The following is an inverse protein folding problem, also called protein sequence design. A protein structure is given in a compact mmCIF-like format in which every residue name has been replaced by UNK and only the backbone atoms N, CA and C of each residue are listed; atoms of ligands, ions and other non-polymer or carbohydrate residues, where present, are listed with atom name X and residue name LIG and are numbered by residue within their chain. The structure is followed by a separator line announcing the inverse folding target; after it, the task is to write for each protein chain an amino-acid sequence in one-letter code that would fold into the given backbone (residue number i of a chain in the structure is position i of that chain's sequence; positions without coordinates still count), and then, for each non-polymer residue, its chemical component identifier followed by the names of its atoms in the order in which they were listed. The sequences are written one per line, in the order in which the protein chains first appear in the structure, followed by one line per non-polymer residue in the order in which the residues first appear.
data_IF_764456687782
#
_entry.id   IF_764456687782
#
_cell.length_a   1.000
_cell.length_b   1.000
_cell.length_c   1.000
_cell.angle_alpha   90.00
_cell.angle_beta   90.00
_cell.angle_gamma   90.00
#
_symmetry.space_group_name_H-M   'P 1'
#
loop_
_entity.id
_entity.type
_entity.pdbx_description
1 polymer ?
#
# COMPACT_ATOMS: atom_id res chain seq x y z
N UNK A 1 -9.31 16.76 -29.75
CA UNK A 1 -9.69 15.87 -28.65
C UNK A 1 -8.73 17.04 -27.40
N UNK A 2 -9.47 18.02 -26.89
CA UNK A 2 -8.78 19.13 -26.92
C UNK A 2 -9.16 19.66 -25.03
N UNK A 3 -10.04 18.59 -24.80
CA UNK A 3 -10.14 18.44 -23.05
C UNK A 3 -9.31 17.71 -22.02
N UNK A 4 -8.40 17.96 -21.42
CA UNK A 4 -7.38 17.26 -20.36
C UNK A 4 -8.36 16.69 -19.45
N UNK A 5 -9.71 17.09 -18.77
CA UNK A 5 -10.72 16.54 -18.15
C UNK A 5 -11.21 15.15 -18.43
N UNK A 6 -11.33 14.85 -19.46
CA UNK A 6 -11.85 13.89 -20.23
C UNK A 6 -10.22 12.49 -19.94
N UNK A 7 -9.46 12.73 -19.44
CA UNK A 7 -7.93 11.77 -19.61
C UNK A 7 -8.07 11.55 -18.02
N UNK A 8 -7.97 12.91 -17.64
CA UNK A 8 -7.73 12.51 -15.68
C UNK A 8 -8.92 11.88 -15.09
N UNK A 9 -10.12 12.12 -15.60
CA UNK A 9 -11.30 11.71 -15.18
C UNK A 9 -11.59 9.89 -15.46
N UNK A 10 -10.75 9.58 -16.38
CA UNK A 10 -10.34 8.57 -17.19
C UNK A 10 -9.78 7.25 -16.31
N UNK A 11 -8.60 8.03 -15.81
CA UNK A 11 -7.74 7.44 -14.90
C UNK A 11 -8.24 7.09 -13.46
N UNK A 12 -9.49 7.43 -12.97
CA UNK A 12 -10.48 7.23 -11.84
C UNK A 12 -11.35 6.59 -11.89
N UNK A 13 -11.86 6.50 -13.21
CA UNK A 13 -13.13 5.77 -13.85
C UNK A 13 -12.83 4.17 -14.50
N UNK A 14 -11.39 4.25 -14.70
CA UNK A 14 -10.99 2.80 -15.43
C UNK A 14 -10.68 1.76 -14.48
N UNK A 15 -11.83 0.85 -14.45
CA UNK A 15 -11.58 -0.39 -14.05
C UNK A 15 -9.93 -1.30 -13.50
N UNK A 16 -9.90 -1.18 -15.11
CA UNK A 16 -8.00 -2.05 -14.92
C UNK A 16 -6.87 -0.83 -14.53
N UNK A 17 -7.08 -0.03 -14.46
CA UNK A 17 -6.00 0.82 -14.13
C UNK A 17 -6.46 0.77 -12.57
N UNK A 18 -7.77 1.09 -11.65
CA UNK A 18 -8.05 0.89 -10.32
C UNK A 18 -7.42 -0.30 -9.57
N UNK A 19 -8.22 -1.36 -10.54
CA UNK A 19 -7.45 -2.66 -10.35
C UNK A 19 -6.38 -3.04 -10.04
N UNK A 20 -5.19 -2.47 -10.93
CA UNK A 20 -3.59 -2.33 -10.63
C UNK A 20 -3.48 -1.19 -9.61
N UNK A 21 -3.99 -0.22 -9.18
CA UNK A 21 -3.87 0.67 -8.12
C UNK A 21 -3.69 -0.30 -6.22
N UNK A 22 -5.10 -0.62 -6.59
CA UNK A 22 -5.49 -1.20 -5.51
C UNK A 22 -4.68 -1.88 -4.10
N UNK A 23 -4.32 -3.08 -5.45
CA UNK A 23 -2.85 -3.42 -4.86
C UNK A 23 -1.77 -3.05 -4.11
N UNK A 24 -1.64 -1.53 -4.81
CA UNK A 24 -0.14 -0.98 -4.62
C UNK A 24 -0.62 -0.42 -3.02
N UNK A 25 -2.13 0.56 -3.15
CA UNK A 25 -2.46 1.44 -2.42
C UNK A 25 -2.74 0.64 -1.16
N UNK A 26 -2.85 -0.36 -0.83
CA UNK A 26 -3.70 -1.42 0.27
C UNK A 26 -2.36 -1.28 0.79
N UNK A 27 -1.40 -1.84 0.31
CA UNK A 27 0.14 -1.97 1.36
C UNK A 27 0.29 -0.80 2.12
N UNK A 28 0.35 0.81 1.02
CA UNK A 28 0.44 1.59 2.03
C UNK A 28 -0.52 2.50 3.18
N UNK A 29 -1.89 2.20 2.95
CA UNK A 29 -2.79 2.50 3.77
C UNK A 29 -2.96 1.58 4.69
N UNK A 30 -2.30 0.55 4.54
CA UNK A 30 -2.31 -0.72 5.92
C UNK A 30 -1.09 -0.52 6.80
N UNK A 31 -0.07 0.52 6.44
CA UNK A 31 1.15 0.97 7.01
C UNK A 31 1.34 2.11 7.92
N UNK A 32 0.40 2.75 7.55
CA UNK A 32 -0.32 3.94 7.74
C UNK A 32 -1.34 4.08 9.05
N UNK A 33 -2.15 2.84 8.74
CA UNK A 33 -3.14 2.50 9.83
C UNK A 33 -2.69 2.18 10.96
N UNK A 34 -1.81 1.10 10.92
CA UNK A 34 -0.12 0.78 11.89
C UNK A 34 0.25 1.57 12.71
N UNK A 35 0.89 2.31 11.68
CA UNK A 35 1.93 3.66 12.14
C UNK A 35 0.78 4.50 13.19
N UNK A 36 -0.71 5.32 12.76
CA UNK A 36 -1.29 5.64 13.80
C UNK A 36 -1.86 4.60 14.63
N UNK A 37 -2.12 3.88 14.68
CA UNK A 37 -2.47 2.40 15.84
C UNK A 37 -1.69 2.46 17.00
N UNK A 38 -0.23 1.95 16.03
CA UNK A 38 1.10 2.41 17.35
C UNK A 38 1.15 3.38 18.31
N UNK A 39 1.03 4.56 17.54
CA UNK A 39 1.28 6.23 17.91
C UNK A 39 0.33 6.34 19.28
N UNK A 40 -1.13 5.78 18.94
CA UNK A 40 -1.82 5.56 19.80
C UNK A 40 -2.26 4.88 21.25
N UNK A 41 -2.06 3.58 20.74
CA UNK A 41 -1.89 3.01 21.74
C UNK A 41 -0.99 2.74 22.51
N UNK A 42 0.24 3.44 22.20
CA UNK A 42 1.46 2.61 22.82
C UNK A 42 2.23 1.23 21.85
N UNK A 43 3.28 0.85 22.59
CA UNK A 43 3.96 -0.03 22.00
C UNK A 43 3.31 -1.36 21.99
N UNK A 44 3.40 -1.95 23.78
CA UNK A 44 3.15 -3.28 23.94
C UNK A 44 1.66 -3.44 23.66
N UNK A 45 0.69 -2.48 23.92
CA UNK A 45 -0.60 -2.48 23.25
C UNK A 45 -0.90 -3.32 22.04
N UNK A 46 0.10 -1.92 21.12
CA UNK A 46 -0.04 -2.42 19.59
C UNK A 46 0.42 -3.70 19.34
N UNK A 47 1.57 -4.32 19.96
CA UNK A 47 1.92 -5.27 19.58
C UNK A 47 0.94 -6.74 19.95
N UNK A 48 0.82 -6.45 21.05
CA UNK A 48 -0.71 -7.65 21.25
C UNK A 48 -1.40 -7.22 20.25
N UNK A 49 -1.85 -6.59 19.69
CA UNK A 49 -3.15 -6.66 18.77
C UNK A 49 -2.95 -6.93 17.66
N UNK A 50 -1.66 -6.41 16.80
CA UNK A 50 -1.45 -6.39 15.85
C UNK A 50 -0.59 -8.03 15.50
N UNK A 51 0.21 -8.53 16.42
CA UNK A 51 0.87 -9.89 16.25
C UNK A 51 0.01 -11.32 15.80
N UNK A 52 -1.07 -11.31 15.56
CA UNK A 52 -1.84 -12.31 15.32
C UNK A 52 -2.16 -12.10 13.49
N UNK A 53 -1.91 -10.94 13.20
CA UNK A 53 -2.57 -11.06 11.21
C UNK A 53 -0.68 -10.84 11.17
N UNK A 54 0.49 -11.28 12.06
CA UNK A 54 1.93 -11.79 11.00
C UNK A 54 2.29 -13.23 11.91
N UNK A 55 1.40 -14.58 11.88
CA UNK A 55 1.62 -15.47 12.43
C UNK A 55 1.74 -15.34 14.05
N UNK A 56 1.89 -14.66 14.95
CA UNK A 56 2.38 -14.20 16.11
C UNK A 56 3.84 -14.14 16.05
N UNK A 57 4.01 -13.55 15.35
CA UNK A 57 5.85 -12.88 15.00
C UNK A 57 5.77 -11.48 15.21
N UNK A 58 7.07 -11.36 16.56
CA UNK A 58 7.03 -10.27 16.71
C UNK A 58 7.58 -9.08 15.49
N UNK A 59 7.40 -7.84 15.65
CA UNK A 59 7.31 -6.79 15.12
C UNK A 59 6.84 -6.70 13.84
N UNK A 60 5.45 -6.47 13.76
CA UNK A 60 4.33 -6.28 13.19
C UNK A 60 4.50 -5.52 12.00
N UNK A 61 4.67 -4.32 12.71
CA UNK A 61 4.72 -2.50 12.00
C UNK A 61 6.04 -2.95 10.82
N UNK A 62 7.16 -3.30 11.70
CA UNK A 62 8.27 -3.79 10.59
C UNK A 62 8.04 -3.94 9.61
N UNK A 63 7.01 -5.86 9.73
CA UNK A 63 7.22 -6.60 8.80
C UNK A 63 6.03 -5.57 7.74
N UNK A 64 5.29 -4.87 8.37
CA UNK A 64 4.10 -4.22 6.79
C UNK A 64 4.77 -3.67 6.22
N UNK A 65 6.26 -2.40 6.86
CA UNK A 65 6.73 -1.68 6.45
C UNK A 65 7.62 -2.65 5.69
N UNK A 66 7.88 -3.77 5.49
CA UNK A 66 8.99 -4.89 4.70
C UNK A 66 7.92 -5.25 3.55
N UNK A 67 6.69 -5.10 3.55
CA UNK A 67 5.52 -5.70 2.38
C UNK A 67 5.62 -4.42 1.62
N UNK A 68 5.25 -3.12 2.05
CA UNK A 68 5.24 -2.10 1.39
C UNK A 68 6.50 -1.28 0.77
N UNK A 69 7.54 -1.84 1.18
CA UNK A 69 9.04 -1.36 0.11
C UNK A 69 8.94 -2.51 -0.65
N UNK A 70 8.66 -3.96 -0.50
CA UNK A 70 8.67 -4.44 -1.60
C UNK A 70 7.58 -4.36 -2.71
N UNK A 71 6.53 -4.18 -2.16
CA UNK A 71 5.37 -3.55 -3.34
C UNK A 71 5.65 -2.65 -4.26
N UNK A 72 6.80 -1.28 -3.34
CA UNK A 72 6.80 0.14 -4.20
C UNK A 72 8.15 -1.14 -5.05
N UNK A 73 9.41 -1.41 -4.87
CA UNK A 73 9.89 -1.96 -5.57
C UNK A 73 9.28 -3.10 -6.85
N UNK A 74 8.63 -3.60 -6.82
CA UNK A 74 7.68 -4.29 -7.79
C UNK A 74 6.97 -2.85 -8.81
N UNK A 75 6.30 -2.02 -8.31
CA UNK A 75 5.59 -0.90 -9.18
C UNK A 75 6.78 -0.22 -9.32
N UNK A 76 7.98 0.01 -9.03
CA UNK A 76 8.98 0.92 -9.71
C UNK A 76 9.96 -0.20 -10.66
N UNK A 77 10.20 -1.60 -10.38
CA UNK A 77 11.67 -1.72 -10.86
C UNK A 77 10.37 -2.74 -12.13
N UNK A 78 9.33 -3.40 -12.09
CA UNK A 78 8.52 -3.74 -12.75
C UNK A 78 7.68 -3.51 -13.54
N UNK A 79 6.38 -2.57 -13.10
CA UNK A 79 5.08 -2.09 -13.83
C UNK A 79 5.74 -0.83 -14.33
N UNK A 80 6.52 0.40 -13.78
CA UNK A 80 6.59 1.22 -14.17
C UNK A 80 7.93 0.93 -16.11
N UNK A 81 8.72 -0.35 -15.67
CA UNK A 81 9.39 -0.60 -16.58
C UNK A 81 8.38 -1.34 -17.97
N UNK A 82 7.62 -2.07 -17.80
CA UNK A 82 6.17 -2.51 -18.25
C UNK A 82 6.26 -0.87 -19.28
N UNK A 83 5.45 -0.12 -18.53
CA UNK A 83 4.55 0.88 -19.29
C UNK A 83 5.62 1.86 -20.33
N UNK A 84 7.34 1.58 -20.09
CA UNK A 84 8.04 2.16 -21.10
C UNK A 84 8.31 1.52 -22.24
N UNK A 85 8.04 -0.05 -22.66
CA UNK A 85 8.34 -0.66 -23.68
C UNK A 85 7.09 -0.23 -24.30
#
# INVERSE_FOLDING_TARGET
VDDPSIVFDGIVTDEEIISRAISISTEYDKLYEMTCARQHLGEDEFERLYVSEFDGKPYPLQRQLFRTLVSINALEAIRFYVSFA
#
